data_IF_882481439869
#
_entry.id   IF_882481439869
#
_cell.length_a   1.000
_cell.length_b   1.000
_cell.length_c   1.000
_cell.angle_alpha   90.00
_cell.angle_beta   90.00
_cell.angle_gamma   90.00
#
_symmetry.space_group_name_H-M   'P 1'
#
loop_
_entity.id
_entity.type
_entity.pdbx_description
1 polymer ?
#
# COMPACT_ATOMS: atom_id res chain seq x y z
N UNK A 1 -14.84 -20.17 11.46
CA UNK A 1 -14.37 -19.18 9.95
C UNK A 1 -13.77 -18.17 10.42
N UNK A 2 -12.51 -17.45 10.41
CA UNK A 2 -12.30 -16.34 10.59
C UNK A 2 -12.05 -15.99 9.41
N UNK A 3 -12.93 -14.72 9.36
CA UNK A 3 -13.31 -13.83 7.82
C UNK A 3 -12.12 -12.94 8.64
N UNK A 4 -10.99 -12.53 7.57
CA UNK A 4 -9.86 -11.85 7.36
C UNK A 4 -10.59 -10.93 6.81
N UNK A 5 -10.90 -9.61 7.80
CA UNK A 5 -11.46 -8.52 7.34
C UNK A 5 -10.84 -7.47 5.83
N UNK A 6 -11.52 -7.39 4.75
CA UNK A 6 -11.17 -7.48 3.77
C UNK A 6 -10.99 -6.01 3.35
N UNK A 7 -10.81 -4.96 4.12
CA UNK A 7 -9.85 -3.91 4.18
C UNK A 7 -8.71 -3.76 4.37
N UNK A 8 -7.86 -5.06 5.46
CA UNK A 8 -6.84 -5.26 5.62
C UNK A 8 -5.92 -6.82 4.54
N UNK A 9 -6.93 -7.35 3.49
CA UNK A 9 -6.01 -8.09 2.42
C UNK A 9 -5.41 -7.35 1.52
N UNK A 10 -4.06 -7.82 1.60
CA UNK A 10 -3.65 -7.61 0.29
C UNK A 10 -4.07 -7.06 -0.54
N UNK A 11 -3.93 -6.46 -1.75
CA UNK A 11 -4.50 -6.04 -3.22
C UNK A 11 -4.02 -7.27 -4.12
N UNK A 12 -3.07 -7.38 -3.77
CA UNK A 12 -2.34 -8.87 -4.67
C UNK A 12 -3.34 -9.98 -4.55
N UNK A 13 -3.68 -10.53 -2.90
CA UNK A 13 -5.00 -11.40 -2.72
C UNK A 13 -6.89 -10.97 -3.34
N UNK A 14 -6.88 -9.35 -3.33
CA UNK A 14 -8.20 -9.70 -3.53
C UNK A 14 -8.77 -9.55 -4.83
N UNK A 15 -7.70 -10.19 -6.06
CA UNK A 15 -8.76 -10.13 -7.73
C UNK A 15 -8.41 -8.57 -7.73
N UNK A 16 -7.60 -8.48 -9.24
CA UNK A 16 -7.15 -9.25 -10.34
C UNK A 16 -6.05 -8.35 -10.97
N UNK A 17 -5.15 -7.67 -10.19
CA UNK A 17 -4.48 -6.57 -10.93
C UNK A 17 -3.72 -7.06 -11.84
N UNK A 18 -3.39 -8.56 -11.68
CA UNK A 18 -2.89 -9.42 -13.09
C UNK A 18 -3.73 -9.76 -14.01
N UNK A 19 -5.05 -8.91 -14.26
CA UNK A 19 -5.40 -9.67 -15.49
C UNK A 19 -5.82 -8.52 -16.29
N UNK A 20 -5.90 -7.39 -15.52
CA UNK A 20 -6.16 -6.00 -16.13
C UNK A 20 -5.20 -5.62 -16.75
N UNK A 21 -4.85 -5.20 -18.03
CA UNK A 21 -3.78 -4.23 -18.30
C UNK A 21 -4.52 -2.78 -18.11
N UNK A 22 -3.65 -2.23 -17.28
CA UNK A 22 -3.54 -0.58 -16.91
C UNK A 22 -3.48 0.38 -17.75
N UNK A 23 -3.88 1.35 -18.20
CA UNK A 23 -2.96 2.28 -19.09
C UNK A 23 -2.44 3.45 -18.32
N UNK A 24 -3.12 3.20 -16.92
CA UNK A 24 -2.35 4.19 -16.11
C UNK A 24 -2.65 3.92 -14.66
N UNK A 25 -2.10 4.20 -13.77
CA UNK A 25 -1.81 3.90 -12.26
C UNK A 25 -1.19 5.00 -11.37
N UNK A 26 -1.94 6.01 -11.03
CA UNK A 26 -1.87 6.63 -9.60
C UNK A 26 -1.62 6.49 -8.55
N UNK A 27 -0.67 7.70 -7.78
CA UNK A 27 -0.55 7.38 -6.37
C UNK A 27 -0.91 8.74 -5.55
N UNK A 28 -1.47 8.41 -4.55
CA UNK A 28 -2.54 9.78 -3.59
C UNK A 28 -0.47 10.57 -2.98
N UNK A 29 0.41 10.00 -2.63
CA UNK A 29 1.19 10.93 -2.73
C UNK A 29 1.42 12.12 -4.18
N UNK A 30 1.45 11.55 -5.16
CA UNK A 30 1.52 12.49 -6.45
C UNK A 30 0.19 12.79 -7.01
N UNK A 31 -1.28 12.73 -6.44
CA UNK A 31 -2.57 13.00 -6.68
C UNK A 31 -2.48 14.02 -8.08
N UNK A 32 -2.31 15.12 -7.47
CA UNK A 32 -2.53 16.15 -8.23
C UNK A 32 -1.87 16.11 -9.64
N UNK A 33 -0.43 15.87 -9.61
CA UNK A 33 0.49 15.30 -10.60
C UNK A 33 0.40 14.52 -12.01
N UNK A 34 -0.41 13.86 -10.70
CA UNK A 34 -1.51 12.26 -11.64
C UNK A 34 -2.55 12.78 -12.48
N UNK A 35 -2.89 13.23 -12.02
CA UNK A 35 -4.45 13.58 -12.54
C UNK A 35 -3.95 14.68 -13.40
N UNK A 36 -3.26 15.80 -13.25
CA UNK A 36 -3.10 16.77 -14.64
C UNK A 36 -2.28 15.98 -16.11
N UNK A 37 -1.60 14.76 -15.82
CA UNK A 37 -0.78 13.98 -17.11
C UNK A 37 -2.02 13.12 -17.45
N UNK A 38 -3.11 12.63 -16.27
CA UNK A 38 -4.49 12.14 -17.10
C UNK A 38 -5.10 12.38 -18.04
N UNK A 39 -5.45 13.95 -17.37
CA UNK A 39 -6.74 14.94 -18.11
C UNK A 39 -5.96 14.97 -19.96
N UNK A 40 -4.24 15.39 -19.87
CA UNK A 40 -3.89 15.83 -20.82
C UNK A 40 -3.83 14.10 -21.82
N UNK A 41 -3.26 13.01 -21.09
CA UNK A 41 -3.44 11.81 -22.11
C UNK A 41 -4.85 11.56 -22.36
N UNK A 42 -5.82 11.97 -21.97
CA UNK A 42 -7.38 11.85 -22.73
C UNK A 42 -7.59 13.04 -23.64
N UNK A 43 -7.09 14.24 -23.68
CA UNK A 43 -7.26 15.14 -24.15
C UNK A 43 -8.54 15.99 -23.96
N UNK A 44 -7.99 15.77 -22.72
CA UNK A 44 -9.59 16.53 -22.12
C UNK A 44 -9.26 17.91 -21.81
N UNK A 45 -9.56 19.14 -21.72
CA UNK A 45 -8.86 20.67 -21.43
C UNK A 45 -9.18 20.56 -19.86
N UNK A 46 -8.17 20.51 -19.34
CA UNK A 46 -7.84 21.28 -18.11
C UNK A 46 -8.62 22.29 -17.35
N UNK A 47 -8.84 23.33 -18.12
CA UNK A 47 -9.88 24.53 -17.55
C UNK A 47 -11.92 24.04 -17.45
N UNK A 48 -11.86 22.87 -17.96
CA UNK A 48 -13.11 22.81 -17.49
C UNK A 48 -12.80 21.86 -15.94
N UNK A 49 -12.00 21.68 -15.78
CA UNK A 49 -11.32 20.97 -14.75
C UNK A 49 -11.19 21.90 -13.20
N UNK A 50 -12.41 22.59 -12.41
CA UNK A 50 -11.98 23.15 -11.11
C UNK A 50 -11.39 22.62 -10.47
N UNK A 51 -10.11 22.53 -10.00
CA UNK A 51 -9.63 21.48 -9.01
C UNK A 51 -9.27 21.85 -7.85
N UNK A 52 -9.34 23.22 -7.88
CA UNK A 52 -9.08 23.85 -6.26
C UNK A 52 -9.73 23.78 -4.74
N UNK A 53 -10.73 22.97 -5.15
CA UNK A 53 -11.27 22.23 -3.86
C UNK A 53 -11.65 21.17 -3.50
N UNK A 54 -11.40 19.93 -4.19
CA UNK A 54 -11.70 18.62 -3.82
C UNK A 54 -10.34 17.74 -3.60
N UNK A 55 -9.25 18.12 -4.11
CA UNK A 55 -8.14 17.67 -3.81
C UNK A 55 -7.48 17.97 -2.21
N UNK A 56 -8.62 18.36 -0.86
CA UNK A 56 -7.97 18.47 0.04
C UNK A 56 -7.16 17.28 0.25
N UNK A 57 -6.11 17.05 0.10
CA UNK A 57 -5.01 16.11 0.62
C UNK A 57 -5.01 15.84 1.99
N UNK A 58 -6.22 15.06 2.59
CA UNK A 58 -6.34 15.91 4.10
C UNK A 58 -5.02 15.53 4.82
N UNK A 59 -4.49 15.63 5.82
CA UNK A 59 -3.48 15.97 6.93
C UNK A 59 -2.57 14.94 7.17
N UNK A 60 -2.76 13.68 6.97
CA UNK A 60 -2.68 12.35 6.35
C UNK A 60 -1.01 12.29 6.60
N UNK A 61 -0.56 12.80 5.61
CA UNK A 61 0.92 13.22 4.61
C UNK A 61 1.83 13.15 6.20
N UNK A 62 1.38 13.88 7.32
CA UNK A 62 2.89 13.59 8.35
C UNK A 62 2.68 12.14 9.32
N UNK A 63 1.30 12.29 9.38
CA UNK A 63 1.25 11.29 10.89
C UNK A 63 1.58 9.76 10.69
N UNK A 64 1.92 9.27 9.49
CA UNK A 64 2.03 7.99 9.10
C UNK A 64 3.60 7.61 10.09
N UNK A 65 4.38 7.78 9.75
CA UNK A 65 5.85 8.49 10.32
C UNK A 65 5.70 8.16 11.63
N UNK A 66 5.21 8.92 12.78
CA UNK A 66 4.89 8.74 14.00
C UNK A 66 3.48 7.11 14.25
N UNK A 67 3.25 7.32 12.95
CA UNK A 67 2.39 5.68 13.71
C UNK A 67 3.15 4.37 13.64
N UNK A 68 4.37 4.54 12.47
CA UNK A 68 5.09 3.76 12.44
C UNK A 68 6.34 3.81 13.43
N UNK A 69 6.59 4.75 14.42
CA UNK A 69 7.94 4.61 15.45
C UNK A 69 6.82 3.90 16.21
N UNK A 70 5.77 3.98 16.84
CA UNK A 70 5.31 3.48 18.08
C UNK A 70 5.22 1.98 17.42
N UNK A 71 5.44 1.01 16.44
CA UNK A 71 5.44 -0.26 16.51
C UNK A 71 6.83 -0.84 16.77
N UNK A 72 6.70 -2.31 17.38
CA UNK A 72 7.46 -3.07 17.61
C UNK A 72 8.27 -3.79 16.20
N UNK A 73 9.36 -3.53 16.19
CA UNK A 73 10.61 -4.32 15.17
C UNK A 73 9.46 -5.72 14.66
N UNK A 74 9.18 -6.76 15.51
CA UNK A 74 8.61 -7.66 15.56
C UNK A 74 7.24 -7.52 14.03
N UNK A 75 6.16 -6.67 14.84
CA UNK A 75 5.03 -6.01 13.91
C UNK A 75 5.23 -5.15 12.41
N UNK A 76 6.54 -4.84 12.62
CA UNK A 76 7.06 -4.04 11.88
C UNK A 76 7.51 -5.26 10.32
N UNK A 77 7.88 -6.42 10.93
CA UNK A 77 8.70 -7.65 10.21
C UNK A 77 7.33 -8.33 10.03
N UNK A 78 6.29 -8.75 10.54
CA UNK A 78 4.94 -8.97 9.81
C UNK A 78 4.39 -8.35 9.09
N UNK A 79 4.22 -7.04 9.22
CA UNK A 79 3.68 -6.55 8.21
C UNK A 79 4.18 -6.05 6.55
N UNK A 80 5.76 -6.29 6.57
CA UNK A 80 6.50 -6.24 5.39
C UNK A 80 6.02 -7.46 4.92
N UNK A 81 6.14 -9.01 5.64
CA UNK A 81 6.04 -10.02 5.35
C UNK A 81 4.53 -10.10 4.37
N UNK A 82 3.61 -9.57 5.33
CA UNK A 82 2.10 -9.95 4.42
C UNK A 82 1.67 -8.67 3.27
N UNK A 83 2.71 -7.77 3.02
CA UNK A 83 2.02 -6.92 2.12
C UNK A 83 3.37 -6.75 1.33
N UNK A 84 4.27 -7.78 1.21
CA UNK A 84 5.69 -8.02 0.58
C UNK A 84 5.20 -7.67 -1.49
N UNK A 85 3.97 -8.34 -1.61
CA UNK A 85 4.07 -8.66 -2.88
C UNK A 85 3.14 -6.98 -3.37
N UNK A 86 2.45 -6.49 -2.47
CA UNK A 86 1.36 -4.97 -2.94
C UNK A 86 3.02 -4.23 -2.99
N UNK A 87 3.90 -3.80 -2.14
CA UNK A 87 5.01 -2.82 -2.26
C UNK A 87 6.01 -3.46 -3.66
N UNK A 88 5.93 -4.79 -3.98
CA UNK A 88 6.64 -5.23 -4.78
C UNK A 88 5.34 -4.55 -6.29
N UNK A 89 4.39 -5.17 -6.56
CA UNK A 89 3.35 -4.91 -7.32
C UNK A 89 3.24 -3.20 -7.73
N UNK A 90 3.44 -2.30 -6.75
CA UNK A 90 3.09 -0.90 -7.03
C UNK A 90 4.45 -0.35 -6.67
N UNK A 91 5.55 -0.73 -6.44
CA UNK A 91 6.59 0.08 -6.95
C UNK A 91 7.10 0.91 -5.40
N UNK A 92 6.26 0.59 -3.95
CA UNK A 92 7.13 1.48 -3.15
C UNK A 92 8.00 0.51 -2.13
N UNK A 93 8.47 1.13 -1.31
CA UNK A 93 9.82 0.79 -0.47
C UNK A 93 9.42 0.81 0.95
N UNK A 94 8.98 -0.31 1.45
CA UNK A 94 8.62 0.31 3.00
C UNK A 94 9.66 0.80 3.93
N UNK A 95 10.73 1.16 3.50
CA UNK A 95 12.15 2.39 4.07
C UNK A 95 11.39 3.21 4.34
N UNK A 96 11.20 3.59 3.24
CA UNK A 96 10.33 5.15 3.12
C UNK A 96 9.52 5.71 4.08
N UNK A 97 8.57 4.56 4.74
CA UNK A 97 7.83 5.16 5.81
C UNK A 97 8.27 5.02 7.06
N UNK A 98 9.87 4.05 7.37
CA UNK A 98 10.31 3.61 8.48
C UNK A 98 11.54 4.71 8.41
N UNK A 99 10.73 6.15 9.17
CA UNK A 99 11.93 7.04 9.64
C UNK A 99 13.03 6.42 10.29
N UNK A 100 13.52 6.23 11.36
CA UNK A 100 14.22 5.78 12.23
C UNK A 100 14.59 4.58 12.00
N UNK A 101 14.37 3.59 11.59
CA UNK A 101 14.52 2.34 11.43
C UNK A 101 14.58 1.80 10.02
N UNK A 102 15.27 2.42 9.25
CA UNK A 102 15.52 1.83 7.54
C UNK A 102 15.89 0.75 7.60
N UNK A 103 17.08 0.26 8.57
CA UNK A 103 17.84 -1.11 8.61
C UNK A 103 16.91 -2.37 9.65
N UNK A 104 16.13 -2.57 9.43
CA UNK A 104 15.43 -3.80 10.58
C UNK A 104 15.70 -4.64 9.60
N UNK A 105 16.06 -5.77 9.77
CA UNK A 105 16.87 -6.95 9.94
C UNK A 105 15.59 -8.15 10.42
N UNK A 106 14.83 -8.34 9.25
CA UNK A 106 13.50 -9.40 9.77
C UNK A 106 13.89 -10.98 9.72
N UNK A 107 14.20 -11.41 10.22
CA UNK A 107 14.66 -12.77 10.22
C UNK A 107 13.79 -14.12 9.82
N UNK A 108 14.12 -15.01 8.81
CA UNK A 108 13.18 -16.02 8.49
C UNK A 108 12.45 -16.69 9.49
N UNK A 109 12.89 -16.65 10.01
CA UNK A 109 11.42 -17.13 11.56
C UNK A 109 9.95 -16.79 11.34
N UNK A 110 9.74 -15.67 10.88
CA UNK A 110 8.52 -15.02 11.43
C UNK A 110 7.78 -15.78 9.61
N UNK A 111 8.48 -16.33 8.62
CA UNK A 111 7.25 -16.98 7.50
C UNK A 111 7.28 -18.08 7.86
N UNK A 112 7.69 -18.81 9.37
CA UNK A 112 7.08 -19.95 9.88
C UNK A 112 6.23 -19.68 10.68
N UNK A 113 5.80 -18.59 11.82
CA UNK A 113 5.04 -18.83 12.78
C UNK A 113 3.42 -17.80 11.96
N UNK A 114 3.40 -17.08 10.59
CA UNK A 114 2.72 -16.82 10.07
C UNK A 114 1.88 -18.13 9.22
N UNK A 115 2.62 -19.08 8.84
CA UNK A 115 2.06 -20.14 7.90
C UNK A 115 1.55 -21.32 8.80
N UNK A 116 1.97 -21.39 10.23
CA UNK A 116 1.17 -21.99 11.30
C UNK A 116 0.14 -21.59 11.89
N UNK A 117 0.12 -20.17 11.58
CA UNK A 117 -1.65 -19.68 12.66
C UNK A 117 -2.74 -19.49 10.82
N UNK A 118 -2.30 -20.28 10.01
CA UNK A 118 -3.49 -20.93 8.88
C UNK A 118 -4.26 -21.98 9.45
N UNK A 119 -5.28 -22.20 9.63
CA UNK A 119 -5.72 -23.75 10.19
C UNK A 119 -5.44 -24.28 8.95
N UNK A 120 -4.99 -25.82 8.85
CA UNK A 120 -4.95 -26.68 7.46
C UNK A 120 -6.36 -26.91 7.77
N UNK A 121 -6.93 -26.17 6.81
CA UNK A 121 -8.12 -27.15 5.88
C UNK A 121 -7.62 -28.29 5.55
N UNK A 122 -7.61 -29.95 6.51
CA UNK A 122 -8.21 -30.82 6.00
C UNK A 122 -9.73 -30.68 6.04
N UNK A 123 -10.16 -31.55 5.39
CA UNK A 123 -11.88 -31.95 4.87
C UNK A 123 -12.30 -30.56 4.22
#
# INVERSE_FOLDING_TARGET
STFSDVHWQPYSKLCQVCLFKYNFIGKYETMEEDLMKLIEQLGLNVNDWNQKSYFKTGKTKENYKSLYSNLTNQTICKLKYVYKDDFKLFDYKVEDYLTSRKNIQCSQSYKQKLSKKRPNKEN
#
